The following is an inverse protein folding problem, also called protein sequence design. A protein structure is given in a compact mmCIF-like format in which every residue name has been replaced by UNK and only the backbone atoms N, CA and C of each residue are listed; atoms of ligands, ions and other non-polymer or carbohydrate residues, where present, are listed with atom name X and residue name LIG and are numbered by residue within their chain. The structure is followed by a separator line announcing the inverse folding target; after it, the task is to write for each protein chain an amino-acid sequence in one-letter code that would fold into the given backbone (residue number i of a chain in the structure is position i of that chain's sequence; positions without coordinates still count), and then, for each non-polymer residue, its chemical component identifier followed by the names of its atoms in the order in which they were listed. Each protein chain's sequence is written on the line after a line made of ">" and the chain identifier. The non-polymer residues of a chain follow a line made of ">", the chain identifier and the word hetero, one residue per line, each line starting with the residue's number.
data_IF_874365283625
#
_entry.id   IF_874365283625
#
_cell.length_a   1.000
_cell.length_b   1.000
_cell.length_c   1.000
_cell.angle_alpha   90.00
_cell.angle_beta   90.00
_cell.angle_gamma   90.00
#
_symmetry.space_group_name_H-M   'P 1'
#
loop_
_entity.id
_entity.type
_entity.pdbx_description
1 polymer ?
#
# COMPACT_ATOMS: atom_id res chain seq x y z
N UNK A 1 -40.56 11.19 -53.66
CA UNK A 1 -40.21 12.33 -52.48
C UNK A 1 -38.76 11.89 -51.67
N UNK A 2 -38.35 13.20 -52.24
CA UNK A 2 -36.60 13.03 -52.00
C UNK A 2 -36.51 14.12 -50.85
N UNK A 3 -35.86 13.48 -49.57
CA UNK A 3 -35.64 14.31 -48.50
C UNK A 3 -34.33 14.87 -48.24
N UNK A 4 -34.00 15.92 -48.49
CA UNK A 4 -33.08 16.98 -48.41
C UNK A 4 -32.27 16.97 -47.51
N UNK A 5 -30.95 16.95 -48.15
CA UNK A 5 -29.82 17.16 -47.11
C UNK A 5 -29.91 18.64 -46.67
N UNK A 6 -29.64 18.44 -44.87
CA UNK A 6 -29.37 19.51 -44.82
C UNK A 6 -27.95 19.62 -43.71
N UNK A 7 -27.52 20.79 -44.12
CA UNK A 7 -25.70 21.27 -44.31
C UNK A 7 -25.59 21.62 -43.12
N UNK A 8 -24.39 21.08 -42.26
CA UNK A 8 -23.80 21.45 -41.09
C UNK A 8 -23.08 23.22 -41.19
N UNK A 9 -23.69 23.64 -40.49
CA UNK A 9 -22.63 24.79 -39.97
C UNK A 9 -21.58 24.78 -39.27
N UNK A 10 -19.95 25.73 -39.63
CA UNK A 10 -19.05 25.72 -38.83
C UNK A 10 -19.07 26.23 -37.64
N UNK A 11 -18.69 25.80 -36.70
CA UNK A 11 -19.19 26.98 -35.37
C UNK A 11 -19.46 26.59 -33.84
N UNK A 12 -19.28 25.11 -33.56
CA UNK A 12 -19.49 24.23 -32.11
C UNK A 12 -18.38 23.59 -31.30
N UNK A 13 -17.27 24.48 -30.81
CA UNK A 13 -16.27 24.16 -29.67
C UNK A 13 -17.16 22.37 -29.31
N UNK A 14 -15.68 21.95 -29.08
CA UNK A 14 -16.05 20.10 -28.53
C UNK A 14 -16.44 20.50 -27.12
N UNK A 15 -17.90 19.76 -26.74
CA UNK A 15 -17.47 19.78 -25.15
C UNK A 15 -16.72 19.10 -24.91
N UNK A 16 -16.64 19.37 -23.64
CA UNK A 16 -15.47 18.63 -22.61
C UNK A 16 -16.06 17.35 -22.20
N UNK A 17 -15.43 15.72 -21.99
CA UNK A 17 -16.20 14.99 -21.71
C UNK A 17 -16.06 13.79 -19.86
N UNK A 18 -16.29 15.45 -19.39
CA UNK A 18 -16.32 15.50 -18.07
C UNK A 18 -17.34 15.61 -17.41
N UNK A 19 -18.24 15.21 -17.99
CA UNK A 19 -19.78 15.11 -17.15
C UNK A 19 -20.44 13.58 -17.27
N UNK A 20 -19.85 12.41 -16.77
CA UNK A 20 -20.44 11.39 -16.80
C UNK A 20 -19.67 10.48 -15.53
N UNK A 21 -19.30 10.88 -14.13
CA UNK A 21 -19.53 9.70 -13.52
C UNK A 21 -19.14 10.77 -11.57
N UNK A 22 -20.33 11.23 -11.23
CA UNK A 22 -20.27 11.56 -9.81
C UNK A 22 -21.44 11.01 -9.15
N UNK A 23 -21.82 10.06 -9.32
CA UNK A 23 -23.37 9.36 -8.01
C UNK A 23 -23.23 10.23 -7.25
N UNK A 24 -24.37 11.29 -6.37
CA UNK A 24 -24.14 11.59 -5.33
C UNK A 24 -24.30 10.72 -4.63
N UNK A 25 -23.44 10.96 -3.39
CA UNK A 25 -23.72 10.30 -1.94
C UNK A 25 -24.54 10.48 -1.70
N UNK A 26 -25.32 9.74 -1.05
CA UNK A 26 -26.92 10.07 -0.50
C UNK A 26 -26.49 11.02 0.64
N UNK A 27 -27.49 12.16 0.98
CA UNK A 27 -27.23 13.29 1.45
C UNK A 27 -27.38 12.77 2.85
N UNK A 28 -26.23 12.47 3.75
CA UNK A 28 -26.34 11.98 4.86
C UNK A 28 -26.88 13.45 5.73
N UNK A 29 -27.86 12.97 6.56
CA UNK A 29 -28.07 14.22 6.87
C UNK A 29 -27.60 15.07 7.88
N UNK A 30 -27.20 16.29 8.28
CA UNK A 30 -25.78 16.98 8.58
C UNK A 30 -25.73 16.95 9.65
N UNK A 31 -26.71 16.64 10.18
CA UNK A 31 -27.11 16.05 12.43
C UNK A 31 -26.49 15.53 12.87
N UNK A 32 -26.40 13.85 12.32
CA UNK A 32 -25.47 12.62 12.56
C UNK A 32 -24.07 13.41 12.78
N UNK A 33 -23.45 13.46 11.69
CA UNK A 33 -22.09 13.65 11.06
C UNK A 33 -21.52 14.87 12.04
N UNK A 34 -22.63 15.76 12.43
CA UNK A 34 -22.11 17.06 13.26
C UNK A 34 -22.08 16.46 15.02
N UNK A 35 -22.56 15.21 15.50
CA UNK A 35 -22.66 14.51 16.24
C UNK A 35 -21.42 13.63 16.52
N UNK A 36 -20.73 12.60 15.38
CA UNK A 36 -19.56 12.01 15.35
C UNK A 36 -18.52 13.07 15.44
N UNK A 37 -18.31 14.08 14.92
CA UNK A 37 -17.65 15.27 15.03
C UNK A 37 -17.06 15.32 16.37
N UNK A 38 -18.38 16.03 17.07
CA UNK A 38 -17.91 16.48 18.33
C UNK A 38 -17.40 15.33 19.32
N UNK A 39 -18.55 14.14 19.16
CA UNK A 39 -18.71 13.42 20.59
C UNK A 39 -17.73 11.85 20.34
N UNK A 40 -17.29 11.66 18.63
CA UNK A 40 -16.00 10.68 18.66
C UNK A 40 -15.01 10.85 18.34
N UNK A 41 -15.04 11.86 17.54
CA UNK A 41 -13.47 12.61 17.19
C UNK A 41 -13.17 13.75 17.97
N UNK A 42 -14.10 14.61 19.09
CA UNK A 42 -13.71 15.68 20.13
C UNK A 42 -13.73 16.82 19.44
N UNK A 43 -13.81 16.86 18.43
CA UNK A 43 -13.92 18.30 17.28
C UNK A 43 -14.78 19.25 17.99
N UNK A 44 -13.99 20.47 18.45
CA UNK A 44 -15.26 21.28 19.26
C UNK A 44 -15.95 22.51 18.22
N UNK A 45 -17.48 22.09 18.56
CA UNK A 45 -18.41 23.24 17.47
C UNK A 45 -18.08 24.52 17.58
N UNK A 46 -17.54 25.25 18.28
CA UNK A 46 -16.95 26.82 18.50
C UNK A 46 -15.84 27.23 18.45
N UNK A 47 -15.41 27.98 17.76
CA UNK A 47 -14.13 28.69 17.56
C UNK A 47 -13.87 28.92 19.00
N UNK A 48 -12.85 28.44 19.92
CA UNK A 48 -12.27 28.97 21.35
C UNK A 48 -13.16 27.74 22.00
N UNK A 49 -14.06 26.99 21.74
CA UNK A 49 -14.67 25.86 23.21
C UNK A 49 -12.95 25.08 23.07
N UNK A 50 -12.61 24.00 24.50
CA UNK A 50 -11.76 23.83 24.61
C UNK A 50 -12.33 22.55 24.07
N UNK A 51 -11.28 21.11 23.84
CA UNK A 51 -11.99 20.15 23.43
C UNK A 51 -12.39 18.93 24.17
N UNK A 52 -12.85 18.45 24.59
CA UNK A 52 -13.55 17.83 25.57
C UNK A 52 -12.83 16.36 25.12
N UNK A 53 -11.67 16.03 25.51
CA UNK A 53 -10.76 15.15 25.18
C UNK A 53 -11.18 13.71 26.26
N UNK A 54 -11.37 12.80 25.55
CA UNK A 54 -11.89 11.71 26.48
C UNK A 54 -10.34 10.97 27.11
N UNK A 55 -10.49 10.55 28.03
CA UNK A 55 -9.28 9.74 28.91
C UNK A 55 -8.95 8.18 28.65
N UNK A 56 -8.05 7.97 28.44
CA UNK A 56 -7.44 6.63 28.17
C UNK A 56 -8.49 5.73 28.69
N UNK A 57 -9.29 5.72 29.33
CA UNK A 57 -10.52 4.41 30.02
C UNK A 57 -11.53 4.69 28.97
N UNK A 58 -11.98 6.11 29.02
CA UNK A 58 -13.32 6.11 27.76
C UNK A 58 -12.90 5.56 26.56
N UNK A 59 -11.50 6.22 26.05
CA UNK A 59 -10.86 5.68 24.46
C UNK A 59 -10.76 3.90 24.50
N UNK A 60 -10.39 3.95 25.61
CA UNK A 60 -10.53 1.95 24.89
C UNK A 60 -12.01 1.06 25.48
N UNK A 61 -12.92 2.12 26.28
CA UNK A 61 -14.11 2.01 26.51
C UNK A 61 -14.90 2.07 25.02
N UNK A 62 -14.34 3.19 24.30
CA UNK A 62 -15.42 3.13 23.20
C UNK A 62 -15.04 2.35 21.82
N UNK A 63 -13.55 1.92 21.83
CA UNK A 63 -12.66 1.09 21.02
C UNK A 63 -13.62 -0.46 21.27
N UNK A 64 -13.73 -0.65 22.87
CA UNK A 64 -14.74 -1.97 22.92
C UNK A 64 -15.82 -2.08 22.74
N UNK A 65 -16.99 -0.51 22.60
CA UNK A 65 -18.32 -0.65 21.95
C UNK A 65 -18.17 -1.01 20.19
N UNK A 66 -16.88 -0.53 19.84
CA UNK A 66 -16.83 -0.24 18.25
C UNK A 66 -16.15 -1.77 17.96
N UNK A 67 -15.95 -2.15 18.42
CA UNK A 67 -15.88 -3.86 18.29
C UNK A 67 -16.91 -4.90 18.65
N UNK A 68 -17.17 -4.53 19.69
CA UNK A 68 -18.32 -5.84 20.13
C UNK A 68 -19.51 -4.88 18.43
N UNK A 69 -19.93 -3.93 18.46
CA UNK A 69 -20.78 -3.34 17.74
C UNK A 69 -20.59 -4.21 16.53
N UNK A 70 -19.08 -3.87 15.16
CA UNK A 70 -18.82 -4.56 14.42
C UNK A 70 -19.24 -6.31 14.69
N UNK A 71 -18.52 -6.77 15.45
CA UNK A 71 -18.89 -8.14 15.80
C UNK A 71 -20.31 -8.58 15.98
N UNK A 72 -21.38 -8.21 16.24
CA UNK A 72 -22.38 -8.35 16.71
C UNK A 72 -23.56 -8.28 14.91
N UNK A 73 -23.24 -7.10 14.61
CA UNK A 73 -23.72 -6.92 12.92
C UNK A 73 -23.15 -8.39 12.36
N UNK A 74 -24.37 -8.28 12.07
CA UNK A 74 -24.64 -9.97 11.20
C UNK A 74 -25.26 -9.68 9.97
N UNK A 75 -25.16 -7.85 9.67
CA UNK A 75 -24.96 -7.64 7.75
C UNK A 75 -23.79 -7.26 7.63
N UNK A 76 -23.25 -7.77 7.02
CA UNK A 76 -21.55 -7.41 6.20
C UNK A 76 -22.27 -5.74 5.43
N UNK A 77 -23.10 -5.66 4.82
CA UNK A 77 -23.14 -4.11 3.77
C UNK A 77 -23.31 -3.15 5.19
N UNK A 78 -24.13 -3.73 5.94
CA UNK A 78 -24.13 -2.46 6.94
C UNK A 78 -22.95 -2.48 8.07
N UNK A 79 -22.15 -3.24 8.10
CA UNK A 79 -21.10 -3.21 8.73
C UNK A 79 -19.96 -2.35 8.17
N UNK A 80 -19.86 -2.34 6.33
CA UNK A 80 -19.17 -1.83 5.43
C UNK A 80 -19.62 -0.05 5.98
N UNK A 81 -21.02 -0.12 5.38
CA UNK A 81 -21.64 1.46 5.03
C UNK A 81 -21.12 2.40 6.67
N UNK A 82 -21.46 1.64 7.49
CA UNK A 82 -21.21 2.20 8.83
C UNK A 82 -19.82 2.50 9.44
N UNK A 83 -18.58 1.51 8.86
CA UNK A 83 -17.19 1.57 9.14
C UNK A 83 -16.92 3.20 7.92
N UNK A 84 -17.30 2.98 6.83
CA UNK A 84 -17.07 4.10 6.02
C UNK A 84 -17.72 5.76 6.30
N UNK A 85 -18.67 5.46 6.62
CA UNK A 85 -19.42 6.81 7.20
C UNK A 85 -18.49 7.34 8.89
N UNK A 86 -18.22 6.64 9.20
CA UNK A 86 -16.96 6.53 10.57
C UNK A 86 -16.03 7.52 10.15
N UNK A 87 -15.30 6.26 8.82
CA UNK A 87 -13.65 6.67 9.08
C UNK A 87 -13.10 7.07 7.35
N UNK A 88 -14.05 7.53 6.45
CA UNK A 88 -13.96 8.08 5.55
C UNK A 88 -13.30 9.34 5.64
N UNK A 89 -12.06 9.97 5.11
CA UNK A 89 -11.72 11.12 4.64
C UNK A 89 -12.99 12.00 4.42
N UNK A 90 -13.19 13.26 5.47
CA UNK A 90 -14.17 14.40 4.79
C UNK A 90 -13.67 15.22 4.31
N UNK A 91 -12.40 15.59 4.28
CA UNK A 91 -11.35 16.85 3.76
C UNK A 91 -11.49 17.83 4.73
N UNK A 92 -11.98 17.70 6.29
CA UNK A 92 -12.22 18.46 7.27
C UNK A 92 -11.05 17.74 8.66
N UNK A 93 -11.27 19.07 9.74
CA UNK A 93 -10.55 19.20 11.07
C UNK A 93 -10.70 17.81 11.66
N UNK A 94 -11.53 17.46 11.28
CA UNK A 94 -11.76 16.01 12.31
C UNK A 94 -10.91 14.79 11.46
N UNK A 95 -10.57 14.97 10.18
CA UNK A 95 -9.96 13.75 9.86
C UNK A 95 -8.94 13.67 10.42
N UNK A 96 -7.90 14.31 11.17
CA UNK A 96 -6.62 13.47 12.40
C UNK A 96 -7.41 12.83 12.93
N UNK A 97 -8.14 13.65 13.86
CA UNK A 97 -8.85 12.52 14.77
C UNK A 97 -9.35 11.25 14.60
N UNK A 98 -10.01 11.06 13.44
CA UNK A 98 -10.56 9.86 12.71
C UNK A 98 -9.54 9.28 12.52
N UNK A 99 -8.61 9.31 11.55
CA UNK A 99 -7.36 8.59 11.05
C UNK A 99 -6.74 8.10 12.96
N UNK A 100 -6.41 8.97 13.46
CA UNK A 100 -5.92 8.49 15.40
C UNK A 100 -6.89 7.30 15.89
N UNK A 101 -8.38 7.71 15.63
CA UNK A 101 -9.02 6.37 16.22
C UNK A 101 -9.52 5.62 15.70
N UNK A 102 -9.19 5.33 13.96
CA UNK A 102 -9.02 4.47 13.11
C UNK A 102 -8.15 3.24 13.30
N UNK A 103 -6.67 4.24 13.54
CA UNK A 103 -5.63 3.72 13.92
C UNK A 103 -5.50 2.43 14.97
N UNK A 104 -6.17 3.12 16.56
CA UNK A 104 -6.28 2.73 17.24
C UNK A 104 -7.29 1.19 17.31
N UNK A 105 -8.27 1.54 16.85
CA UNK A 105 -9.22 0.15 16.45
C UNK A 105 -8.56 -0.55 15.84
N UNK A 106 -8.33 -0.62 14.44
CA UNK A 106 -7.30 -1.55 14.12
C UNK A 106 -6.38 -2.01 14.89
N UNK A 107 -5.02 -1.57 15.48
CA UNK A 107 -4.66 -2.13 15.87
C UNK A 107 -5.29 -3.09 17.46
N UNK A 108 -6.38 -2.48 18.15
CA UNK A 108 -6.89 -3.57 18.69
C UNK A 108 -7.85 -4.48 18.45
N UNK A 109 -8.38 -4.44 17.17
CA UNK A 109 -8.78 -5.53 16.58
C UNK A 109 -7.66 -6.09 16.24
N UNK A 110 -6.38 -6.20 15.64
CA UNK A 110 -5.41 -6.70 15.42
C UNK A 110 -5.04 -7.62 16.85
N UNK A 111 -4.97 -6.96 18.08
CA UNK A 111 -4.70 -7.61 18.68
C UNK A 111 -5.46 -8.54 19.66
N UNK A 112 -7.42 -8.25 19.49
CA UNK A 112 -7.77 -9.37 19.77
C UNK A 112 -8.66 -9.88 18.96
N UNK A 113 -8.24 -9.58 17.92
CA UNK A 113 -8.57 -10.82 16.44
C UNK A 113 -10.16 -10.77 16.23
N UNK A 114 -10.50 -9.29 16.03
CA UNK A 114 -11.75 -8.68 15.59
C UNK A 114 -11.61 -9.03 14.35
N UNK A 115 -11.92 -10.10 13.62
CA UNK A 115 -11.84 -10.00 11.97
C UNK A 115 -13.05 -9.18 11.13
N UNK A 116 -14.27 -9.13 12.08
CA UNK A 116 -15.48 -8.26 11.26
C UNK A 116 -14.31 -7.12 11.47
N UNK A 117 -13.77 -6.26 12.20
CA UNK A 117 -13.11 -4.89 11.92
C UNK A 117 -12.05 -5.06 10.76
N UNK A 118 -11.30 -5.97 10.98
CA UNK A 118 -10.02 -6.13 9.75
C UNK A 118 -10.78 -6.56 8.49
N UNK A 119 -12.06 -6.83 8.19
CA UNK A 119 -12.83 -6.83 6.89
C UNK A 119 -12.83 -5.93 6.62
N UNK A 120 -13.79 -5.10 7.39
CA UNK A 120 -13.99 -3.29 7.32
C UNK A 120 -12.79 -2.19 6.86
N UNK A 121 -11.86 -2.81 7.42
CA UNK A 121 -10.27 -2.16 7.33
C UNK A 121 -9.82 -2.24 5.76
N UNK A 122 -9.89 -3.63 5.55
CA UNK A 122 -9.38 -3.94 3.97
C UNK A 122 -9.95 -3.68 3.08
N UNK A 123 -11.44 -3.47 3.12
CA UNK A 123 -12.20 -2.68 2.66
C UNK A 123 -12.10 -1.48 2.06
N UNK A 124 -11.59 -0.41 3.24
CA UNK A 124 -11.69 0.78 3.35
C UNK A 124 -10.59 1.38 2.76
N UNK A 125 -9.24 0.18 3.03
CA UNK A 125 -8.34 0.55 2.15
C UNK A 125 -8.01 0.72 1.03
N UNK A 126 -9.17 -0.50 0.41
CA UNK A 126 -9.05 -0.58 -1.23
C UNK A 126 -9.65 0.81 -1.56
N UNK A 127 -11.01 1.17 -0.68
CA UNK A 127 -11.48 2.73 -1.48
C UNK A 127 -11.21 4.10 -0.79
N UNK A 128 -10.12 4.58 -0.16
CA UNK A 128 -9.65 5.45 0.21
C UNK A 128 -8.16 5.85 -0.19
N UNK A 129 -7.69 7.11 -0.67
CA UNK A 129 -6.79 8.05 -1.48
C UNK A 129 -5.35 7.38 -0.50
N UNK A 130 -4.51 6.78 -1.28
CA UNK A 130 -3.43 6.37 -0.22
C UNK A 130 -2.10 7.20 0.53
N UNK A 131 -2.71 7.95 0.51
CA UNK A 131 -2.06 8.89 1.89
C UNK A 131 -3.02 9.27 3.14
N UNK A 132 -3.89 8.56 3.32
CA UNK A 132 -4.49 7.72 4.46
C UNK A 132 -4.36 6.45 4.90
N UNK A 133 -4.44 5.53 3.94
CA UNK A 133 -3.79 4.21 4.17
C UNK A 133 -2.23 4.09 4.24
N UNK A 134 -1.52 5.01 3.84
CA UNK A 134 0.20 4.75 4.74
C UNK A 134 0.18 5.56 6.05
N UNK A 135 -0.95 5.88 6.25
CA UNK A 135 -1.19 6.30 7.59
C UNK A 135 -1.30 5.73 8.79
N UNK A 136 -2.44 4.62 8.34
CA UNK A 136 -2.74 3.65 8.95
C UNK A 136 -1.88 2.78 9.30
N UNK A 137 -0.91 2.51 8.14
CA UNK A 137 0.05 1.57 8.04
C UNK A 137 0.98 1.63 9.01
N UNK A 138 1.11 3.38 8.49
CA UNK A 138 2.34 3.33 9.83
C UNK A 138 1.82 3.18 10.86
N UNK A 139 0.89 3.37 11.57
CA UNK A 139 0.58 3.01 12.92
C UNK A 139 0.55 2.25 13.32
N UNK A 140 -0.15 0.85 12.30
CA UNK A 140 0.33 -0.70 12.55
C UNK A 140 1.67 -1.07 12.74
N UNK A 141 2.60 -0.61 12.23
CA UNK A 141 3.98 -0.86 11.72
C UNK A 141 4.23 -0.53 13.28
N UNK A 142 4.12 0.97 13.65
CA UNK A 142 4.65 1.48 14.68
C UNK A 142 4.45 0.66 16.22
N UNK A 143 2.76 0.09 16.11
CA UNK A 143 2.21 -0.91 17.50
C UNK A 143 3.43 -2.05 17.33
N UNK A 144 3.33 -2.19 16.03
CA UNK A 144 3.75 -4.58 16.35
C UNK A 144 4.72 -4.39 15.75
N UNK A 145 5.48 -3.77 15.00
CA UNK A 145 6.82 -3.78 14.64
C UNK A 145 8.18 -2.56 15.54
N UNK A 146 7.77 -1.61 15.70
CA UNK A 146 8.60 -0.62 16.56
C UNK A 146 8.69 -0.83 18.14
N UNK A 147 7.36 -0.39 18.67
CA UNK A 147 7.10 0.06 19.86
C UNK A 147 7.11 -1.30 20.88
N UNK A 148 6.91 -2.00 20.81
CA UNK A 148 6.78 -3.44 21.59
C UNK A 148 7.43 -4.49 20.75
N UNK A 149 8.24 -5.05 21.39
CA UNK A 149 9.21 -6.35 21.36
C UNK A 149 8.51 -7.39 21.37
N UNK A 150 8.29 -8.12 20.45
CA UNK A 150 7.51 -9.46 20.15
C UNK A 150 5.97 -9.25 19.78
N UNK A 151 5.37 -7.91 19.44
CA UNK A 151 4.05 -8.09 19.18
C UNK A 151 4.28 -8.40 17.90
N UNK A 152 5.22 -8.63 16.88
CA UNK A 152 4.83 -9.08 15.40
C UNK A 152 4.60 -10.22 15.77
N UNK A 153 4.06 -10.58 16.30
CA UNK A 153 3.81 -12.53 16.10
C UNK A 153 1.62 -11.95 16.40
N UNK A 154 2.07 -11.08 17.15
CA UNK A 154 0.42 -10.72 17.15
C UNK A 154 -0.19 -10.26 15.53
N UNK A 155 0.70 -9.45 15.18
CA UNK A 155 0.24 -9.09 13.60
C UNK A 155 0.40 -10.69 12.67
N UNK A 156 1.37 -11.49 13.15
CA UNK A 156 1.59 -12.38 12.67
C UNK A 156 0.37 -13.62 12.18
N UNK A 157 -0.17 -13.45 13.40
CA UNK A 157 -1.50 -14.50 13.50
C UNK A 157 -2.85 -14.16 12.71
N UNK A 158 -2.57 -12.47 12.00
CA UNK A 158 -3.70 -12.04 11.59
C UNK A 158 -4.20 -12.57 10.16
N UNK A 159 -2.42 -13.45 9.64
CA UNK A 159 -2.80 -13.93 8.45
C UNK A 159 -3.62 -15.22 7.70
N UNK A 160 -3.74 -15.75 8.67
CA UNK A 160 -4.99 -16.73 9.05
C UNK A 160 -5.95 -16.81 9.27
N UNK A 161 -6.85 -15.57 9.62
CA UNK A 161 -7.71 -15.14 10.03
C UNK A 161 -8.57 -14.10 9.37
N UNK A 162 -7.66 -13.31 8.56
CA UNK A 162 -8.15 -12.29 7.94
C UNK A 162 -6.85 -11.86 6.45
N UNK A 163 -6.71 -12.84 5.79
CA UNK A 163 -5.86 -12.57 4.37
C UNK A 163 -6.11 -11.35 3.32
N UNK A 164 -7.62 -11.05 3.79
CA UNK A 164 -7.65 -9.28 2.64
C UNK A 164 -7.19 -8.43 3.34
N UNK A 165 -7.52 -8.16 4.53
CA UNK A 165 -6.53 -7.49 5.50
C UNK A 165 -5.02 -7.13 5.49
N UNK A 166 -4.48 -8.32 5.69
CA UNK A 166 -2.95 -9.00 4.86
C UNK A 166 -2.40 -8.88 4.00
N UNK A 167 -3.38 -8.48 2.60
CA UNK A 167 -3.23 -8.26 1.27
C UNK A 167 -3.18 -6.96 1.04
N UNK A 168 -4.08 -6.30 2.03
CA UNK A 168 -3.99 -4.75 1.75
C UNK A 168 -3.49 -3.87 2.58
N UNK A 169 -2.65 -4.68 3.80
CA UNK A 169 -1.79 -4.30 4.57
C UNK A 169 -0.42 -3.92 3.77
N UNK A 170 -0.22 -5.03 3.07
CA UNK A 170 1.23 -5.12 2.37
C UNK A 170 0.96 -4.56 0.98
N UNK A 171 0.26 -4.08 0.67
CA UNK A 171 0.38 -2.79 -0.30
C UNK A 171 0.10 -1.90 0.18
N UNK A 172 -0.51 -1.13 1.43
CA UNK A 172 -0.28 -0.18 2.10
C UNK A 172 1.61 0.45 2.70
N UNK A 173 1.79 -0.77 3.42
CA UNK A 173 3.41 -0.63 3.38
C UNK A 173 4.21 -0.94 2.45
N UNK A 174 4.15 -1.11 1.52
CA UNK A 174 5.03 -1.63 0.25
C UNK A 174 4.48 0.28 -0.79
N UNK A 175 3.62 1.08 0.09
CA UNK A 175 3.38 2.22 -0.61
C UNK A 175 4.25 3.36 0.60
N UNK A 176 4.26 2.98 1.73
CA UNK A 176 4.86 3.78 2.75
C UNK A 176 6.43 3.45 2.86
N UNK A 177 6.79 2.47 2.94
CA UNK A 177 8.70 2.00 2.90
C UNK A 177 8.93 2.35 1.40
N UNK A 178 9.06 3.29 0.54
CA UNK A 178 10.10 3.02 -0.77
C UNK A 178 10.71 3.04 -1.00
N UNK A 179 12.22 2.74 -0.06
CA UNK A 179 13.16 2.48 0.13
C UNK A 179 13.63 3.91 -0.88
N UNK A 180 12.97 5.13 -0.82
CA UNK A 180 13.68 6.37 -1.18
C UNK A 180 14.98 7.33 -0.02
N UNK A 181 14.31 7.11 1.19
CA UNK A 181 15.48 7.42 2.24
C UNK A 181 16.40 6.44 3.27
N UNK A 182 16.60 6.77 3.73
CA UNK A 182 17.04 5.73 4.82
C UNK A 182 15.95 5.28 6.46
N UNK A 183 15.21 6.45 6.21
CA UNK A 183 14.05 6.49 7.69
C UNK A 183 12.89 5.31 6.33
N UNK A 184 12.80 5.24 5.22
CA UNK A 184 11.81 4.48 4.56
C UNK A 184 12.22 3.74 4.31
N UNK A 185 13.13 2.93 4.94
CA UNK A 185 13.66 1.08 4.68
C UNK A 185 12.71 0.48 5.55
N UNK A 186 11.91 -0.41 5.41
CA UNK A 186 10.96 -0.97 6.06
C UNK A 186 11.60 -1.79 7.01
N UNK A 187 11.25 -1.56 8.59
CA UNK A 187 11.89 -2.67 9.56
C UNK A 187 12.14 -3.92 9.06
N UNK A 188 12.94 -4.53 9.76
CA UNK A 188 13.35 -6.32 9.61
C UNK A 188 12.46 -6.70 9.77
N UNK A 189 11.65 -6.78 11.17
CA UNK A 189 10.50 -7.85 11.71
C UNK A 189 9.25 -7.61 10.76
N UNK A 190 9.28 -6.35 10.05
CA UNK A 190 7.73 -6.56 9.20
C UNK A 190 8.02 -6.99 7.52
N UNK A 191 9.40 -7.20 7.24
CA UNK A 191 9.80 -7.52 6.19
C UNK A 191 10.41 -9.06 6.25
N UNK A 192 10.40 -9.36 7.38
CA UNK A 192 10.75 -11.23 7.72
C UNK A 192 8.67 -11.38 8.09
N UNK A 193 7.93 -11.10 8.16
CA UNK A 193 6.59 -11.37 8.37
C UNK A 193 6.18 -11.44 7.10
N UNK A 194 6.22 -10.11 6.60
CA UNK A 194 5.51 -10.25 4.90
C UNK A 194 6.24 -11.31 4.21
N UNK A 195 7.82 -11.50 3.91
CA UNK A 195 8.38 -12.53 3.50
C UNK A 195 7.85 -13.77 4.22
N UNK A 196 7.59 -14.27 4.85
CA UNK A 196 6.94 -15.61 5.83
C UNK A 196 5.29 -15.64 5.39
N UNK A 197 4.28 -14.40 5.28
CA UNK A 197 3.40 -14.38 4.64
C UNK A 197 3.06 -15.13 3.37
N UNK A 198 4.10 -14.37 2.63
CA UNK A 198 4.23 -14.44 1.10
C UNK A 198 4.45 -15.93 0.56
N UNK A 199 5.64 -16.35 1.12
CA UNK A 199 6.35 -17.99 1.23
C UNK A 199 4.91 -18.98 1.29
N UNK A 200 4.60 -19.05 2.80
CA UNK A 200 3.09 -19.49 3.32
C UNK A 200 2.02 -19.59 1.95
N UNK A 201 1.72 -18.58 1.80
CA UNK A 201 0.32 -18.50 0.66
C UNK A 201 0.83 -17.55 -0.17
N UNK A 202 1.77 -17.98 -1.35
CA UNK A 202 1.67 -17.26 -2.24
C UNK A 202 0.56 -16.53 -3.35
N UNK A 203 -1.06 -17.20 -2.87
CA UNK A 203 -2.19 -16.19 -3.45
C UNK A 203 -2.48 -15.73 -2.55
N UNK A 204 -1.91 -15.26 -1.32
CA UNK A 204 -2.51 -13.55 -0.48
C UNK A 204 -2.27 -12.43 -1.05
N UNK A 205 -1.03 -12.39 -1.69
CA UNK A 205 -0.85 -11.31 -2.71
C UNK A 205 -2.14 -10.98 -3.59
N UNK A 206 -2.60 -12.14 -4.09
CA UNK A 206 -3.31 -12.24 -5.54
C UNK A 206 -5.13 -12.28 -4.68
N UNK A 207 -5.35 -12.04 -3.35
CA UNK A 207 -6.50 -12.37 -3.16
C UNK A 207 -7.65 -11.17 -3.23
N UNK A 208 -7.58 -9.66 -3.24
CA UNK A 208 -8.38 -8.86 -3.87
C UNK A 208 -8.32 -8.72 -5.19
N UNK A 209 -7.40 -9.32 -5.88
CA UNK A 209 -7.71 -9.51 -7.65
C UNK A 209 -9.06 -10.62 -7.58
N UNK A 210 -8.87 -11.74 -6.95
CA UNK A 210 -9.08 -13.12 -6.68
C UNK A 210 -10.73 -12.76 -6.76
N UNK A 211 -10.92 -11.63 -5.41
CA UNK A 211 -12.56 -11.52 -5.10
C UNK A 211 -13.00 -10.26 -5.64
N UNK A 212 -12.48 -9.38 -5.84
CA UNK A 212 -13.20 -8.11 -6.50
C UNK A 212 -13.36 -8.48 -7.88
N UNK A 213 -14.81 -7.78 -8.30
CA UNK A 213 -15.55 -7.53 -9.63
C UNK A 213 -14.59 -6.32 -10.11
N UNK A 214 -14.13 -6.40 -11.11
CA UNK A 214 -13.05 -5.66 -11.89
C UNK A 214 -13.87 -5.00 -12.78
N UNK A 215 -14.60 -3.86 -12.05
CA UNK A 215 -15.10 -2.93 -13.08
C UNK A 215 -13.66 -1.95 -13.19
N UNK A 216 -13.97 -1.54 -14.71
CA UNK A 216 -12.90 -0.80 -15.47
C UNK A 216 -12.13 0.55 -14.53
N UNK A 217 -10.82 0.44 -14.48
CA UNK A 217 -10.55 1.91 -13.72
C UNK A 217 -10.05 2.18 -12.75
N UNK A 218 -8.84 1.79 -11.87
CA UNK A 218 -8.83 2.43 -10.52
C UNK A 218 -8.85 3.67 -10.65
N UNK A 219 -9.11 4.35 -9.48
CA UNK A 219 -9.06 5.76 -9.71
C UNK A 219 -7.42 6.51 -9.14
N UNK A 220 -7.01 7.74 -9.48
CA UNK A 220 -5.82 7.87 -9.54
C UNK A 220 -5.72 8.20 -8.03
N UNK A 221 -4.62 8.21 -7.45
CA UNK A 221 -4.37 8.19 -6.26
C UNK A 221 -4.80 7.43 -5.14
N UNK A 222 -4.80 6.17 -5.21
CA UNK A 222 -5.63 4.64 -4.39
C UNK A 222 -4.39 3.86 -4.64
N UNK A 223 -4.33 3.07 -3.41
CA UNK A 223 -3.61 1.58 -3.70
C UNK A 223 -3.78 0.81 -4.54
N UNK A 224 -3.12 0.34 -5.49
CA UNK A 224 -3.05 -0.72 -6.30
C UNK A 224 -3.87 -2.26 -5.87
N UNK A 225 -4.08 -2.58 -6.74
CA UNK A 225 -5.46 -3.90 -6.68
C UNK A 225 -4.73 -4.87 -6.10
N UNK A 226 -3.21 -5.14 -6.45
CA UNK A 226 -2.43 -6.21 -5.61
C UNK A 226 -0.75 -5.18 -4.97
N UNK A 227 -0.25 -6.04 -4.19
CA UNK A 227 0.97 -5.21 -3.79
C UNK A 227 2.01 -5.13 -4.94
N UNK A 228 2.03 -6.44 -5.85
CA UNK A 228 2.60 -7.11 -6.58
C UNK A 228 4.07 -5.60 -7.16
N UNK A 229 3.30 -4.88 -7.80
CA UNK A 229 4.38 -3.79 -8.01
C UNK A 229 5.31 -2.80 -7.10
N UNK A 230 4.55 -2.77 -5.88
CA UNK A 230 5.26 -2.20 -4.45
C UNK A 230 6.24 -3.31 -3.69
N UNK A 231 5.98 -4.67 -3.98
CA UNK A 231 7.18 -5.82 -4.08
C UNK A 231 7.64 -5.96 -4.84
N UNK A 232 8.23 -5.70 -6.11
CA UNK A 232 8.93 -5.51 -7.29
C UNK A 232 10.30 -4.66 -6.79
N UNK A 233 9.57 -3.12 -6.34
CA UNK A 233 9.80 -2.18 -6.17
C UNK A 233 11.02 -2.25 -4.73
N UNK A 234 10.79 -3.30 -3.97
CA UNK A 234 11.52 -3.37 -2.90
C UNK A 234 12.55 -4.16 -2.95
N UNK A 235 12.24 -5.08 -3.98
CA UNK A 235 12.89 -6.10 -4.58
C UNK A 235 14.19 -5.65 -5.12
N UNK A 236 14.00 -4.24 -5.84
CA UNK A 236 14.89 -4.26 -7.20
C UNK A 236 15.53 -2.75 -6.54
N UNK A 237 14.89 -2.15 -5.60
CA UNK A 237 15.83 -0.59 -4.91
C UNK A 237 16.24 -1.10 -4.01
N UNK A 238 16.01 -2.93 -3.46
CA UNK A 238 16.95 -2.96 -1.96
C UNK A 238 18.48 -2.86 -2.15
N UNK A 239 19.13 -3.63 -3.03
CA UNK A 239 20.64 -3.32 -3.38
C UNK A 239 21.04 -2.31 -2.96
N UNK A 240 20.63 -1.23 -3.62
CA UNK A 240 21.07 -0.25 -3.42
C UNK A 240 20.44 0.86 -2.65
N UNK A 241 19.34 0.74 -2.03
CA UNK A 241 19.10 1.28 -0.70
C UNK A 241 19.86 0.87 0.52
N UNK A 242 20.15 -0.62 0.58
CA UNK A 242 21.19 -1.16 2.15
C UNK A 242 22.78 -0.44 1.78
N UNK A 243 23.48 -0.06 0.51
CA UNK A 243 24.65 0.14 -0.20
C UNK A 243 24.65 2.14 0.42
N UNK A 244 23.53 2.40 0.58
CA UNK A 244 23.47 3.88 0.67
C UNK A 244 23.34 4.02 2.05
N UNK A 245 22.93 3.10 2.97
CA UNK A 245 22.59 3.09 4.63
C UNK A 245 24.28 2.95 5.24
N UNK A 246 24.65 2.10 4.19
CA UNK A 246 26.31 1.86 5.12
C UNK A 246 27.81 2.82 4.85
N UNK A 247 27.17 3.66 3.92
CA UNK A 247 28.30 5.02 3.38
C UNK A 247 28.14 5.50 4.58
N UNK A 248 29.29 5.79 6.05
CA UNK A 248 29.66 6.46 6.71
C UNK A 248 28.70 7.91 6.59
N UNK A 249 27.66 8.29 7.32
CA UNK A 249 27.80 9.83 7.28
C UNK A 249 28.82 10.96 7.46
N UNK A 250 29.62 11.81 6.57
CA UNK A 250 30.23 12.40 6.88
C UNK A 250 29.77 13.78 7.69
N UNK A 251 29.35 13.43 8.85
CA UNK A 251 28.95 14.18 10.35
C UNK A 251 30.53 14.09 10.87
N UNK A 252 30.23 15.49 10.62
CA UNK A 252 32.11 15.98 11.77
C UNK A 252 32.09 15.93 13.28
N UNK A 253 32.91 15.09 13.05
CA UNK A 253 33.58 14.82 14.29
C UNK A 253 32.73 14.91 15.54
N UNK A 254 32.30 13.53 16.11
CA UNK A 254 32.64 13.23 17.90
C UNK A 254 32.68 11.73 17.94
N UNK A 255 33.44 11.34 18.69
CA UNK A 255 33.67 10.14 18.71
C UNK A 255 32.76 8.29 18.54
N UNK A 256 33.14 7.65 18.05
CA UNK A 256 32.70 6.08 17.89
C UNK A 256 32.23 4.96 19.32
N UNK A 257 31.15 5.27 19.58
CA UNK A 257 30.88 4.20 20.67
C UNK A 257 30.26 3.19 20.17
N UNK A 258 31.08 2.07 20.05
CA UNK A 258 31.00 0.82 20.21
C UNK A 258 29.31 0.20 19.13
N UNK A 259 29.69 -0.73 18.53
CA UNK A 259 29.06 -1.69 18.13
C UNK A 259 28.91 -2.40 19.11
N UNK A 260 27.95 -2.52 20.04
CA UNK A 260 27.58 -3.67 20.40
C UNK A 260 27.06 -4.94 19.66
N UNK A 261 27.58 -5.34 19.12
CA UNK A 261 27.55 -6.85 18.85
C UNK A 261 26.89 -8.00 19.56
N UNK A 262 25.51 -8.06 19.64
CA UNK A 262 24.62 -8.35 20.42
C UNK A 262 24.30 -9.97 19.79
N UNK A 263 24.98 -10.71 20.05
CA UNK A 263 24.93 -12.33 19.66
C UNK A 263 23.52 -12.81 19.87
N UNK A 264 22.67 -13.19 19.35
CA UNK A 264 21.33 -14.02 19.40
C UNK A 264 21.00 -13.94 18.07
N UNK A 265 20.71 -14.27 17.21
CA UNK A 265 19.83 -15.13 15.91
C UNK A 265 20.75 -15.18 14.83
N UNK A 266 20.62 -16.68 14.72
CA UNK A 266 20.94 -16.88 13.20
C UNK A 266 20.25 -16.05 11.89
N UNK A 267 20.70 -16.33 10.95
CA UNK A 267 20.08 -16.09 9.55
C UNK A 267 19.04 -14.60 9.29
N UNK A 268 19.46 -13.66 10.82
CA UNK A 268 18.48 -12.23 9.82
C UNK A 268 19.26 -10.94 8.99
N UNK A 269 19.60 -11.96 7.89
CA UNK A 269 20.39 -10.97 6.43
C UNK A 269 19.32 -10.54 6.05
N UNK A 270 18.98 -9.09 5.50
CA UNK A 270 17.80 -8.13 4.84
C UNK A 270 18.11 -8.71 3.39
N UNK A 271 19.10 -9.14 2.82
CA UNK A 271 19.58 -9.53 1.71
C UNK A 271 19.30 -11.01 1.33
N UNK A 272 19.45 -12.35 2.28
CA UNK A 272 18.61 -13.28 2.15
C UNK A 272 16.98 -13.15 1.91
N UNK A 273 16.53 -11.58 2.72
CA UNK A 273 14.60 -12.12 2.81
C UNK A 273 14.52 -11.19 1.62
N UNK A 274 15.29 -10.13 0.78
CA UNK A 274 14.85 -9.73 -0.64
C UNK A 274 15.21 -10.86 -1.74
N UNK A 275 15.97 -11.43 -1.21
CA UNK A 275 15.79 -12.97 -2.65
C UNK A 275 14.89 -13.60 -2.01
N UNK A 276 14.52 -14.21 -0.89
CA UNK A 276 13.81 -14.99 -0.85
C UNK A 276 12.23 -14.59 -1.35
N UNK A 277 12.09 -12.85 -1.23
CA UNK A 277 10.83 -12.65 -1.51
C UNK A 277 10.97 -11.77 -3.24
N UNK A 278 12.12 -11.87 -3.91
CA UNK A 278 11.99 -11.85 -4.99
C UNK A 278 11.74 -12.85 -5.66
N UNK A 279 12.19 -14.03 -5.02
CA UNK A 279 11.72 -15.73 -6.07
C UNK A 279 10.28 -15.82 -5.85
N UNK A 280 9.45 -15.82 -4.75
CA UNK A 280 8.25 -15.72 -4.24
C UNK A 280 7.60 -14.56 -5.39
N UNK A 281 7.85 -13.33 -5.87
CA UNK A 281 7.09 -12.55 -6.41
C UNK A 281 6.90 -13.08 -7.88
N UNK A 282 8.45 -13.68 -8.15
CA UNK A 282 8.74 -14.05 -9.41
C UNK A 282 7.75 -16.03 -9.55
N UNK A 283 7.36 -16.33 -8.60
CA UNK A 283 6.49 -17.67 -8.73
C UNK A 283 5.16 -17.25 -8.72
N UNK A 284 4.67 -15.86 -7.53
CA UNK A 284 3.44 -15.42 -8.30
C UNK A 284 3.35 -14.63 -9.29
N UNK A 285 4.14 -13.91 -10.11
CA UNK A 285 3.54 -13.64 -11.35
C UNK A 285 3.47 -14.95 -12.48
N UNK A 286 4.27 -15.99 -12.54
CA UNK A 286 3.81 -16.88 -13.35
C UNK A 286 2.47 -17.54 -12.66
N UNK A 287 2.15 -17.93 -11.40
CA UNK A 287 0.51 -18.05 -11.05
C UNK A 287 -0.39 -17.36 -11.87
N UNK A 288 -0.13 -15.76 -11.97
CA UNK A 288 -1.26 -14.83 -12.37
C UNK A 288 -1.43 -15.25 -13.45
N UNK A 289 -0.83 -15.91 -14.59
CA UNK A 289 -0.94 -16.43 -16.09
C UNK A 289 -2.56 -16.93 -16.19
N UNK A 290 -2.47 -18.15 -15.26
CA UNK A 290 -3.74 -18.72 -15.10
C UNK A 290 -4.95 -18.42 -14.69
N UNK A 291 -4.87 -17.03 -13.38
CA UNK A 291 -6.07 -16.62 -12.60
C UNK A 291 -6.57 -16.02 -14.02
N UNK A 292 -5.87 -15.08 -14.80
CA UNK A 292 -5.82 -13.69 -15.53
C UNK A 292 -6.67 -14.43 -16.91
N UNK A 293 -6.65 -15.91 -17.60
CA UNK A 293 -6.83 -16.61 -18.26
C UNK A 293 -8.40 -17.41 -17.58
N UNK A 294 -8.42 -17.80 -16.59
CA UNK A 294 -9.83 -17.98 -15.55
C UNK A 294 -10.47 -16.71 -15.55
N UNK A 295 -9.80 -15.87 -15.22
CA UNK A 295 -11.10 -14.76 -15.55
C UNK A 295 -11.30 -13.53 -16.85
N UNK A 296 -10.41 -13.92 -18.31
CA UNK A 296 -10.49 -13.78 -19.11
C UNK A 296 -10.16 -12.03 -19.53
N UNK A 297 -8.80 -12.34 -18.61
CA UNK A 297 -8.16 -11.03 -18.77
C UNK A 297 -6.82 -11.17 -19.15
N UNK A 298 -6.32 -12.21 -19.50
CA UNK A 298 -5.13 -12.62 -20.16
C UNK A 298 -4.73 -11.57 -21.26
N UNK A 299 -4.33 -10.53 -21.08
CA UNK A 299 -3.45 -9.41 -22.34
C UNK A 299 -4.40 -8.24 -22.12
N UNK A 300 -5.39 -8.15 -21.13
CA UNK A 300 -6.59 -6.91 -21.01
C UNK A 300 -6.27 -6.38 -19.47
N UNK A 301 -5.64 -6.45 -18.49
CA UNK A 301 -5.41 -6.46 -17.42
C UNK A 301 -4.29 -6.43 -16.95
N UNK A 302 -3.17 -5.47 -17.04
CA UNK A 302 -1.88 -5.70 -16.40
C UNK A 302 -2.13 -5.70 -14.67
N UNK A 303 -1.56 -6.26 -14.08
CA UNK A 303 -1.66 -5.95 -12.44
C UNK A 303 0.02 -5.41 -11.92
N UNK A 304 0.59 -5.15 -13.15
CA UNK A 304 2.11 -4.57 -13.08
C UNK A 304 1.67 -3.51 -13.65
N UNK A 305 1.58 -2.30 -13.50
CA UNK A 305 1.55 -1.06 -14.16
C UNK A 305 3.01 -0.59 -14.77
N UNK A 306 2.64 -0.30 -16.13
CA UNK A 306 4.39 0.41 -17.05
C UNK A 306 4.47 1.84 -16.35
N UNK A 307 3.77 2.01 -16.10
CA UNK A 307 3.99 3.83 -15.31
C UNK A 307 4.38 3.78 -13.99
N UNK A 308 4.52 2.92 -13.15
CA UNK A 308 4.98 2.50 -12.11
C UNK A 308 6.41 2.30 -12.65
N UNK A 309 7.14 1.31 -13.56
CA UNK A 309 8.32 0.97 -13.83
C UNK A 309 9.04 1.87 -14.38
N UNK A 310 8.67 3.11 -14.98
CA UNK A 310 9.83 4.07 -15.79
C UNK A 310 9.74 5.30 -14.17
N UNK A 311 9.33 5.55 -13.38
CA UNK A 311 9.56 6.00 -12.32
C UNK A 311 10.66 5.45 -11.40
N UNK A 312 10.64 3.67 -11.23
CA UNK A 312 11.65 3.06 -10.75
C UNK A 312 12.75 3.03 -11.57
N UNK A 313 12.53 2.76 -12.78
CA UNK A 313 14.45 3.11 -13.33
C UNK A 313 14.80 4.08 -13.40
N UNK A 314 14.22 5.31 -13.43
CA UNK A 314 15.09 6.84 -12.91
C UNK A 314 15.48 7.15 -11.47
N UNK A 315 14.81 6.46 -10.31
CA UNK A 315 15.07 6.37 -9.24
C UNK A 315 16.55 5.40 -8.94
N UNK A 316 16.52 4.00 -9.79
CA UNK A 316 18.10 3.36 -9.90
C UNK A 316 18.67 4.03 -10.31
N UNK A 317 18.59 5.13 -11.79
CA UNK A 317 19.72 5.92 -12.52
C UNK A 317 20.42 6.57 -10.98
N UNK A 318 19.34 7.88 -10.52
CA UNK A 318 20.08 8.69 -9.67
C UNK A 318 20.17 8.11 -8.09
N UNK A 319 20.14 6.59 -8.11
CA UNK A 319 21.16 5.59 -6.78
C UNK A 319 22.32 5.68 -7.01
N UNK A 320 22.22 4.93 -8.83
CA UNK A 320 23.50 4.34 -9.35
C UNK A 320 24.55 5.84 -9.33
N UNK A 321 24.18 6.64 -9.75
CA UNK A 321 24.73 7.64 -9.63
C UNK A 321 25.30 8.56 -8.53
N UNK A 322 24.43 8.64 -7.16
CA UNK A 322 24.67 8.93 -6.19
C UNK A 322 25.97 8.33 -5.33
N UNK A 323 25.48 6.55 -6.02
CA UNK A 323 26.65 5.64 -4.85
C UNK A 323 28.18 5.61 -5.58
N UNK A 324 28.18 6.28 -6.72
CA UNK A 324 29.17 6.12 -7.80
C UNK A 324 29.56 4.65 -8.21
N UNK A 325 28.95 4.44 -9.55
CA UNK A 325 28.81 3.02 -10.35
C UNK A 325 30.34 2.56 -10.09
N UNK A 326 31.20 3.34 -10.26
CA UNK A 326 32.45 2.05 -9.46
C UNK A 326 32.34 1.42 -8.27
N UNK A 327 31.87 1.94 -6.72
CA UNK A 327 31.36 1.12 -5.82
C UNK A 327 30.31 0.92 -5.71
N UNK A 328 28.90 1.25 -6.18
CA UNK A 328 28.13 0.18 -5.92
C UNK A 328 27.60 -0.83 -7.26
N UNK A 329 28.67 -1.29 -8.10
CA UNK A 329 28.67 -1.83 -9.46
C UNK A 329 28.05 -3.28 -9.50
N UNK A 330 28.17 -3.91 -7.97
CA UNK A 330 27.20 -5.25 -7.80
C UNK A 330 26.07 -5.03 -7.19
N UNK A 331 25.60 -3.69 -6.68
CA UNK A 331 24.57 -3.67 -6.03
C UNK A 331 23.51 -3.11 -7.26
N UNK A 332 23.75 -2.28 -8.45
CA UNK A 332 23.72 -1.76 -9.29
C UNK A 332 22.86 -3.00 -10.33
N UNK A 333 23.82 -4.24 -10.68
CA UNK A 333 24.16 -5.11 -11.42
C UNK A 333 22.92 -5.89 -10.83
N UNK A 334 22.95 -6.50 -9.84
CA UNK A 334 21.58 -7.04 -8.92
C UNK A 334 20.31 -6.52 -8.74
N UNK A 335 20.40 -5.20 -8.57
CA UNK A 335 19.53 -4.30 -8.99
C UNK A 335 18.32 -4.21 -10.39
N UNK A 336 19.50 -4.31 -11.55
CA UNK A 336 19.30 -4.45 -12.46
C UNK A 336 18.56 -5.63 -13.18
N UNK A 337 19.05 -6.82 -12.53
CA UNK A 337 19.18 -7.99 -13.36
C UNK A 337 17.53 -8.52 -12.32
N UNK A 338 17.04 -8.57 -11.08
CA UNK A 338 15.91 -8.64 -10.22
C UNK A 338 15.11 -7.69 -11.70
N UNK A 339 15.01 -6.03 -12.08
CA UNK A 339 14.12 -5.53 -12.50
C UNK A 339 13.89 -6.42 -13.89
N UNK A 340 14.96 -6.52 -14.51
CA UNK A 340 14.95 -7.90 -15.34
C UNK A 340 14.31 -8.87 -15.76
N UNK A 341 14.17 -9.38 -14.95
CA UNK A 341 13.92 -10.69 -14.15
C UNK A 341 12.11 -10.33 -14.00
N UNK A 342 12.10 -9.53 -13.22
CA UNK A 342 10.51 -9.14 -12.78
C UNK A 342 9.71 -8.71 -14.17
N UNK A 343 10.37 -8.06 -14.68
CA UNK A 343 9.30 -7.39 -16.06
C UNK A 343 9.34 -8.72 -17.19
N UNK A 344 10.56 -9.35 -17.38
CA UNK A 344 10.28 -10.36 -18.31
C UNK A 344 9.47 -11.26 -17.61
N UNK A 345 8.81 -11.57 -16.49
CA UNK A 345 7.92 -12.96 -16.13
C UNK A 345 6.75 -12.23 -15.93
N UNK A 346 6.62 -11.21 -15.69
CA UNK A 346 5.40 -10.16 -15.75
C UNK A 346 4.96 -10.17 -17.35
N UNK A 347 5.66 -9.63 -18.37
CA UNK A 347 5.23 -10.18 -19.75
C UNK A 347 4.86 -11.00 -20.09
N UNK A 348 5.78 -12.31 -19.44
CA UNK A 348 5.33 -13.59 -20.51
C UNK A 348 4.00 -14.06 -19.76
N UNK A 349 3.76 -13.73 -18.30
CA UNK A 349 2.71 -14.32 -17.70
C UNK A 349 1.17 -12.95 -18.20
N UNK A 350 1.26 -12.04 -19.17
CA UNK A 350 0.27 -11.39 -18.93
C UNK A 350 0.15 -9.87 -17.82
N UNK A 351 1.29 -10.47 -16.76
CA UNK A 351 0.65 -9.52 -16.08
C UNK A 351 1.28 -7.90 -15.95
N UNK A 352 1.92 -7.69 -17.16
CA UNK A 352 2.43 -6.37 -17.76
C UNK A 352 2.19 -5.96 -19.36
N UNK A 353 1.27 -5.31 -19.40
CA UNK A 353 1.19 -5.04 -20.50
C UNK A 353 2.10 -3.78 -21.03
N UNK A 354 2.86 -4.28 -21.71
CA UNK A 354 3.72 -3.23 -22.43
C UNK A 354 4.02 -3.41 -23.97
N UNK A 355 4.47 -2.41 -25.09
CA UNK A 355 4.95 -2.60 -26.38
C UNK A 355 6.37 -2.91 -26.47
N UNK A 356 6.83 -2.90 -27.60
CA UNK A 356 8.24 -2.61 -27.42
C UNK A 356 9.01 -1.49 -27.76
N UNK A 357 7.90 -0.37 -27.97
CA UNK A 357 8.35 1.47 -28.02
C UNK A 357 8.58 1.53 -26.59
N UNK A 358 7.68 0.98 -25.45
CA UNK A 358 7.89 1.55 -24.22
C UNK A 358 8.83 0.45 -23.29
N UNK A 359 9.58 -0.58 -23.95
CA UNK A 359 10.55 -0.98 -23.29
C UNK A 359 11.67 -0.75 -23.78
N UNK A 360 11.55 -0.17 -25.36
CA UNK A 360 12.86 0.87 -25.60
C UNK A 360 12.70 2.09 -25.17
N UNK A 361 12.10 2.85 -24.30
CA UNK A 361 11.81 3.77 -23.46
C UNK A 361 12.26 3.84 -22.13
N UNK A 362 11.74 2.37 -21.62
CA UNK A 362 12.83 2.05 -20.57
C UNK A 362 14.47 1.70 -20.57
N UNK A 363 14.39 1.43 -21.55
CA UNK A 363 16.13 0.71 -21.76
C UNK A 363 16.73 1.54 -22.08
N UNK A 364 16.26 3.42 -22.62
CA UNK A 364 17.25 4.05 -22.95
C UNK A 364 17.55 4.94 -21.18
N UNK A 365 16.58 4.60 -20.15
CA UNK A 365 16.83 5.70 -19.01
C UNK A 365 17.95 4.31 -18.22
N UNK A 366 18.00 3.37 -18.69
CA UNK A 366 18.92 2.48 -17.74
C UNK A 366 20.24 3.09 -17.18
N UNK A 367 20.68 2.77 -16.31
CA UNK A 367 22.21 3.55 -16.20
C UNK A 367 23.31 2.65 -17.16
N UNK A 368 23.92 3.59 -17.63
CA UNK A 368 25.17 3.05 -18.97
C UNK A 368 25.90 2.02 -18.18
N UNK A 369 25.53 0.65 -18.12
CA UNK A 369 26.59 -0.25 -18.34
C UNK A 369 27.81 -0.26 -19.20
N UNK A 370 28.78 0.29 -19.02
CA UNK A 370 30.11 -0.03 -19.37
C UNK A 370 30.94 -0.96 -19.39
#
# INVERSE_FOLDING_TARGET
>A
MSVQRRVRRPGELPQDPQALQSAPLPIVDKGPVELLEEFVFQVPKERGAQPKRLNSLQELQLLEIMCNYFQEQTKDSVRQIIFSSLFSPQGNKADDSRMSLLGKLVSMAVAVCRIPVLECAASWLQRTPVVYCVRLARALVDDYCCLVPGSVQTLKQIFSASPRFCCQFITSVTALYDLSSDDLIPPLDLLEMIVSWIFEDPRLILITFLNTPIAANLPIGFLELTPLTGLIRWCVKAPLAYKRKKKPSLSNGHVATKVTKDSGGMDRDPHLLYSKLHLNVLQVLMMLQVHLTEKNLYGRLGLVLFDHMVPLVEEINRLADELNPLNASQEIELSLDRLAQALQVAMASGALLCTRDDLRTLCSRLPHNK
#
